data_IF_349148719796
#
_entry.id   IF_349148719796
#
_cell.length_a   1.000
_cell.length_b   1.000
_cell.length_c   1.000
_cell.angle_alpha   90.00
_cell.angle_beta   90.00
_cell.angle_gamma   90.00
#
_symmetry.space_group_name_H-M   'P 1'
#
loop_
_entity.id
_entity.type
_entity.pdbx_description
1 polymer ?
#
# COMPACT_ATOMS: atom_id res chain seq x y z
N UNK A 1 56.44 -3.94 32.97
CA UNK A 1 56.72 -3.06 31.75
C UNK A 1 54.90 -3.04 30.85
N UNK A 2 54.65 -2.56 31.02
CA UNK A 2 53.23 -2.17 29.79
C UNK A 2 52.00 -3.10 29.67
N UNK A 3 50.58 -2.91 29.28
CA UNK A 3 50.57 -1.54 28.66
C UNK A 3 48.78 -1.41 29.57
N UNK A 4 48.37 -0.41 29.95
CA UNK A 4 47.23 0.11 30.64
C UNK A 4 46.52 0.14 29.37
N UNK A 5 45.56 -0.47 28.58
CA UNK A 5 44.88 -0.25 27.66
C UNK A 5 43.38 1.38 27.65
N UNK A 6 43.88 2.21 27.48
CA UNK A 6 43.42 3.16 27.84
C UNK A 6 42.07 3.07 26.90
N UNK A 7 40.67 3.15 27.13
CA UNK A 7 39.59 3.46 26.78
C UNK A 7 39.05 4.60 27.06
N UNK A 8 39.01 5.22 25.47
CA UNK A 8 38.50 6.29 24.66
C UNK A 8 36.94 6.66 25.20
N UNK A 9 36.38 7.41 25.90
CA UNK A 9 35.14 7.19 26.09
C UNK A 9 34.58 8.32 24.78
N UNK A 10 33.89 7.82 23.69
CA UNK A 10 33.25 8.35 22.68
C UNK A 10 32.11 8.79 22.52
N UNK A 11 31.58 8.67 23.54
CA UNK A 11 29.77 8.94 23.98
C UNK A 11 29.00 9.78 24.83
N UNK A 12 29.57 10.81 25.60
CA UNK A 12 28.83 11.94 26.13
C UNK A 12 28.66 13.14 25.20
N UNK A 13 29.62 13.55 24.01
CA UNK A 13 29.92 14.67 23.39
C UNK A 13 27.93 14.82 21.89
N UNK A 14 27.77 13.51 21.96
CA UNK A 14 26.83 13.26 20.98
C UNK A 14 25.38 13.63 21.71
N UNK A 15 25.16 13.34 23.13
CA UNK A 15 23.96 13.70 23.48
C UNK A 15 23.55 14.82 23.83
N UNK A 16 24.53 15.70 24.32
CA UNK A 16 24.58 17.15 24.72
C UNK A 16 24.18 17.94 23.26
N UNK A 17 24.86 17.34 22.53
CA UNK A 17 24.20 18.50 20.60
C UNK A 17 23.03 18.05 20.46
N UNK A 18 21.97 16.55 20.79
CA UNK A 18 21.33 16.01 20.06
C UNK A 18 20.19 16.89 20.91
N UNK A 19 20.10 17.04 22.29
CA UNK A 19 19.05 17.67 23.20
C UNK A 19 19.05 19.03 22.77
N UNK A 20 19.97 19.88 22.14
CA UNK A 20 20.03 21.02 21.39
C UNK A 20 19.18 21.04 20.58
N UNK A 21 18.59 20.27 19.83
CA UNK A 21 18.03 20.30 18.98
C UNK A 21 16.97 20.69 18.65
N UNK A 22 15.76 21.47 17.85
CA UNK A 22 14.24 21.56 18.35
C UNK A 22 13.59 20.41 18.02
N UNK A 23 12.76 19.77 18.84
CA UNK A 23 11.80 18.68 17.99
C UNK A 23 11.23 19.14 17.16
N UNK A 24 10.56 20.20 16.91
CA UNK A 24 10.16 20.49 15.19
C UNK A 24 11.15 20.04 14.17
N UNK A 25 12.66 20.04 14.56
CA UNK A 25 13.48 20.05 13.47
C UNK A 25 13.68 17.77 13.58
N UNK A 26 13.73 17.81 14.28
CA UNK A 26 14.00 16.26 14.62
C UNK A 26 12.51 15.48 14.66
N UNK A 27 11.13 16.10 14.26
CA UNK A 27 10.13 15.44 13.88
C UNK A 27 10.38 15.90 12.28
N UNK A 28 10.41 17.22 11.41
CA UNK A 28 10.62 17.06 10.23
C UNK A 28 11.87 16.14 9.63
N UNK A 29 12.98 15.60 10.31
CA UNK A 29 13.77 14.55 9.94
C UNK A 29 13.27 13.56 10.02
N UNK A 30 12.69 13.45 10.85
CA UNK A 30 11.87 11.49 11.07
C UNK A 30 10.84 11.12 9.63
N UNK A 31 10.47 12.03 9.48
CA UNK A 31 9.48 12.00 8.32
C UNK A 31 9.62 11.58 6.99
N UNK A 32 11.22 11.95 6.87
CA UNK A 32 12.10 11.84 5.66
C UNK A 32 12.46 10.76 5.20
N UNK A 33 11.77 10.28 4.02
CA UNK A 33 11.56 8.85 3.32
C UNK A 33 13.51 8.46 3.41
N UNK A 34 14.43 9.56 3.30
CA UNK A 34 15.86 9.30 3.06
C UNK A 34 16.16 8.82 4.81
N UNK A 35 15.63 9.44 5.74
CA UNK A 35 16.06 9.16 7.09
C UNK A 35 15.88 8.01 7.65
N UNK A 36 14.42 7.51 7.13
CA UNK A 36 13.56 6.37 7.85
C UNK A 36 14.76 5.21 6.79
N UNK A 37 14.56 5.09 5.82
CA UNK A 37 15.46 4.18 4.66
C UNK A 37 16.64 3.83 5.32
N UNK A 38 17.66 4.86 5.68
CA UNK A 38 18.56 4.73 6.05
C UNK A 38 19.05 4.04 7.60
N UNK A 39 18.07 4.59 8.35
CA UNK A 39 18.09 3.98 9.85
C UNK A 39 17.89 2.33 9.20
N UNK A 40 16.78 1.61 8.56
CA UNK A 40 16.23 0.99 8.09
C UNK A 40 17.89 -0.07 7.50
N UNK A 41 18.04 0.38 6.29
CA UNK A 41 19.38 0.07 5.97
C UNK A 41 20.44 -0.11 6.53
N UNK A 42 20.78 1.00 7.70
CA UNK A 42 21.91 0.31 8.50
C UNK A 42 21.82 -0.85 9.29
N UNK A 43 20.77 -1.18 9.67
CA UNK A 43 20.80 -2.41 10.25
C UNK A 43 20.48 -3.54 9.70
N UNK A 44 20.27 -3.33 8.37
CA UNK A 44 20.36 -4.85 6.77
C UNK A 44 21.81 -4.51 6.12
N UNK A 45 22.77 -3.75 6.62
CA UNK A 45 24.01 -3.35 5.85
C UNK A 45 25.02 -5.29 5.45
N UNK A 46 25.23 -5.75 5.02
CA UNK A 46 26.04 -6.70 4.77
C UNK A 46 27.33 -6.20 5.33
N UNK A 47 28.08 -7.72 6.17
CA UNK A 47 28.96 -6.80 7.19
C UNK A 47 30.65 -6.47 5.97
N UNK A 48 29.88 -6.79 4.45
CA UNK A 48 31.27 -6.36 4.05
C UNK A 48 31.34 -4.88 3.44
N UNK A 49 29.79 -4.04 4.23
CA UNK A 49 29.41 -2.86 3.34
C UNK A 49 29.70 -2.13 4.98
N UNK A 50 29.80 -3.02 5.83
CA UNK A 50 30.13 -2.42 7.34
C UNK A 50 30.83 -0.49 7.94
N UNK A 51 31.46 -0.55 6.53
CA UNK A 51 32.49 0.82 6.62
C UNK A 51 31.20 2.35 6.34
N UNK A 52 30.00 1.70 5.68
CA UNK A 52 29.40 2.79 5.40
C UNK A 52 27.84 3.47 6.39
N UNK A 53 28.46 4.63 6.84
CA UNK A 53 27.65 4.93 8.02
C UNK A 53 26.14 5.53 7.73
N UNK A 54 25.98 6.49 8.51
CA UNK A 54 24.60 6.65 8.52
C UNK A 54 24.02 7.91 7.60
N UNK A 55 25.39 8.93 7.67
CA UNK A 55 25.40 10.02 7.24
C UNK A 55 24.87 9.58 5.05
N UNK A 56 26.10 8.85 4.99
CA UNK A 56 26.11 8.53 3.37
C UNK A 56 25.36 7.82 3.21
N UNK A 57 24.55 6.94 3.63
CA UNK A 57 23.64 6.03 3.78
C UNK A 57 22.31 7.18 3.33
N UNK A 58 22.24 7.87 3.93
CA UNK A 58 20.98 9.11 4.27
C UNK A 58 21.12 9.91 2.93
N UNK A 59 22.49 10.19 2.91
CA UNK A 59 22.86 11.97 1.61
C UNK A 59 22.31 10.83 0.14
N UNK A 60 22.91 9.04 0.13
CA UNK A 60 22.31 8.87 -1.02
C UNK A 60 21.20 8.34 -1.00
N UNK A 61 20.40 7.80 -0.02
CA UNK A 61 19.14 7.83 -0.22
C UNK A 61 17.95 8.97 -0.95
N UNK A 62 18.65 10.23 -0.30
CA UNK A 62 17.68 11.43 -0.62
C UNK A 62 18.01 12.06 -1.92
N UNK A 63 19.57 11.60 -2.45
CA UNK A 63 19.45 11.88 -4.04
C UNK A 63 19.00 11.07 -4.49
N UNK A 64 18.73 9.60 -4.77
CA UNK A 64 17.44 8.65 -5.30
C UNK A 64 16.08 9.28 -5.08
N UNK A 65 15.69 9.50 -4.54
CA UNK A 65 14.66 10.01 -4.26
C UNK A 65 14.25 11.57 -4.97
N UNK A 66 14.99 12.62 -4.84
CA UNK A 66 15.44 13.39 -5.81
C UNK A 66 15.47 12.89 -7.04
N UNK A 67 16.07 12.09 -7.70
CA UNK A 67 16.38 11.83 -9.28
C UNK A 67 15.05 11.34 -9.86
N UNK A 68 14.57 10.23 -8.80
CA UNK A 68 13.49 10.06 -8.91
C UNK A 68 11.84 11.07 -9.34
N UNK A 69 12.53 12.22 -8.55
CA UNK A 69 11.29 13.36 -8.40
C UNK A 69 11.56 14.56 -9.97
N UNK A 70 12.92 14.31 -10.36
CA UNK A 70 13.33 14.47 -11.46
C UNK A 70 13.33 13.75 -12.83
N UNK A 71 12.37 12.72 -12.70
CA UNK A 71 12.03 11.63 -13.59
C UNK A 71 12.95 11.17 -13.93
N UNK A 72 13.89 11.01 -13.64
CA UNK A 72 15.00 9.89 -13.50
C UNK A 72 14.93 8.24 -12.98
N UNK A 73 14.12 7.80 -13.63
CA UNK A 73 14.03 5.69 -13.72
C UNK A 73 14.80 5.32 -13.77
N UNK A 74 16.60 5.44 -14.01
CA UNK A 74 16.92 4.76 -14.04
C UNK A 74 17.67 3.29 -13.22
N UNK A 75 17.93 4.56 -11.74
CA UNK A 75 18.19 3.63 -10.80
C UNK A 75 16.84 2.78 -10.36
N UNK A 76 15.43 3.13 -10.34
CA UNK A 76 14.46 2.31 -9.95
C UNK A 76 13.92 0.91 -11.27
N UNK A 77 14.39 1.02 -12.40
CA UNK A 77 14.29 -0.04 -13.52
C UNK A 77 15.45 -1.40 -13.04
N UNK A 78 16.74 -0.53 -12.28
CA UNK A 78 17.72 -1.27 -11.92
C UNK A 78 17.48 -2.27 -11.20
N UNK A 79 16.64 -1.20 -9.80
CA UNK A 79 16.76 -1.79 -9.29
C UNK A 79 15.39 -2.84 -8.73
N UNK A 80 14.45 -2.84 -9.49
CA UNK A 80 13.20 -3.65 -9.99
C UNK A 80 13.93 -4.64 -10.55
N UNK A 81 14.63 -4.53 -11.55
CA UNK A 81 15.29 -5.87 -12.24
C UNK A 81 16.31 -6.66 -11.89
N UNK A 82 17.03 -6.14 -10.68
CA UNK A 82 17.96 -6.57 -9.14
C UNK A 82 17.10 -7.00 -8.39
N UNK A 83 16.12 -6.74 -8.03
CA UNK A 83 14.82 -7.70 -7.15
C UNK A 83 14.54 -8.69 -7.60
N UNK A 84 13.78 -8.40 -9.34
CA UNK A 84 13.04 -9.67 -9.96
C UNK A 84 13.81 -10.84 -9.71
N UNK A 85 15.29 -11.15 -10.23
CA UNK A 85 16.52 -11.72 -10.23
C UNK A 85 16.54 -12.24 -8.97
N UNK A 86 16.37 -11.49 -7.66
CA UNK A 86 17.03 -12.35 -6.56
C UNK A 86 15.70 -12.79 -5.93
N UNK A 87 14.50 -12.87 -6.36
CA UNK A 87 13.16 -13.59 -6.36
C UNK A 87 13.52 -14.76 -6.88
N UNK A 88 13.69 -14.88 -8.26
CA UNK A 88 13.89 -15.99 -9.22
C UNK A 88 14.59 -16.84 -8.69
N UNK A 89 16.34 -16.30 -8.20
CA UNK A 89 17.05 -17.18 -7.01
C UNK A 89 16.16 -18.03 -5.78
N UNK A 90 15.43 -17.09 -4.93
CA UNK A 90 15.15 -17.30 -4.28
C UNK A 90 13.71 -18.39 -4.58
N UNK A 91 13.07 -18.22 -5.51
CA UNK A 91 12.09 -19.76 -6.48
C UNK A 91 13.03 -20.52 -6.76
N UNK A 92 14.22 -20.58 -7.30
CA UNK A 92 15.08 -21.80 -7.68
C UNK A 92 15.81 -22.50 -6.23
N UNK A 93 16.09 -21.78 -5.39
CA UNK A 93 16.29 -22.41 -4.27
C UNK A 93 15.70 -23.09 -3.44
N UNK A 94 13.96 -22.41 -2.96
CA UNK A 94 13.33 -23.35 -2.77
C UNK A 94 12.47 -24.68 -3.59
N UNK A 95 12.44 -24.65 -4.69
CA UNK A 95 12.04 -25.60 -5.84
C UNK A 95 13.38 -26.61 -5.57
N UNK A 96 14.66 -26.57 -5.54
CA UNK A 96 15.30 -27.13 -5.42
C UNK A 96 15.36 -27.78 -3.63
N UNK A 97 14.88 -27.38 -2.79
CA UNK A 97 14.67 -27.86 -1.41
C UNK A 97 13.83 -28.65 -1.31
N UNK A 98 12.49 -28.39 -1.86
CA UNK A 98 11.41 -29.12 -2.30
C UNK A 98 11.91 -30.54 -3.07
N UNK A 99 12.37 -30.64 -3.61
CA UNK A 99 13.13 -32.23 -4.46
C UNK A 99 13.64 -32.96 -3.99
N UNK A 100 14.65 -32.55 -2.20
CA UNK A 100 15.19 -33.44 -2.09
C UNK A 100 14.27 -33.83 -0.23
N UNK A 101 13.01 -33.54 0.00
CA UNK A 101 12.35 -33.84 0.82
C UNK A 101 11.27 -34.63 0.84
N UNK A 102 11.30 -35.84 1.98
CA UNK A 102 10.35 -37.20 1.77
C UNK A 102 8.96 -36.66 2.20
N UNK A 103 8.98 -36.02 2.80
CA UNK A 103 7.42 -35.78 3.53
C UNK A 103 6.63 -34.50 3.12
N UNK A 104 5.70 -34.70 2.71
CA UNK A 104 4.60 -34.18 2.31
C UNK A 104 4.47 -32.65 2.56
N UNK A 105 4.10 -32.52 4.19
CA UNK A 105 4.26 -31.11 4.61
C UNK A 105 5.08 -30.09 4.13
N UNK A 106 6.75 -30.62 4.69
CA UNK A 106 7.95 -30.29 4.07
C UNK A 106 8.24 -29.63 2.55
N UNK A 107 7.78 -30.32 1.80
CA UNK A 107 7.69 -30.07 0.32
C UNK A 107 6.51 -28.97 0.02
N UNK A 108 5.12 -29.02 0.52
CA UNK A 108 4.51 -27.89 0.14
C UNK A 108 4.80 -26.41 0.77
N UNK A 109 5.22 -26.53 2.32
CA UNK A 109 5.96 -25.44 2.67
C UNK A 109 6.95 -24.74 1.84
N UNK A 110 7.68 -25.46 1.19
CA UNK A 110 9.02 -25.02 0.44
C UNK A 110 8.42 -24.65 -1.12
N UNK A 111 7.19 -25.42 -1.21
CA UNK A 111 6.53 -25.31 -2.97
C UNK A 111 5.82 -23.92 -2.61
N UNK A 112 5.30 -23.60 -1.47
CA UNK A 112 4.97 -22.19 -1.32
C UNK A 112 5.34 -21.19 -1.61
N UNK A 113 6.44 -21.13 -0.77
CA UNK A 113 7.51 -20.32 -0.39
C UNK A 113 7.81 -19.96 -2.07
N UNK A 114 7.93 -20.96 -2.97
CA UNK A 114 8.90 -20.81 -4.39
C UNK A 114 7.68 -20.62 -5.05
N UNK A 115 6.71 -20.53 -5.07
CA UNK A 115 5.12 -19.92 -5.74
C UNK A 115 5.27 -18.45 -5.35
N UNK A 116 5.43 -17.95 -4.22
CA UNK A 116 5.01 -17.16 -3.70
C UNK A 116 6.28 -16.24 -4.20
N UNK A 117 7.40 -16.12 -4.66
CA UNK A 117 8.44 -15.60 -4.84
C UNK A 117 8.66 -15.35 -6.17
N UNK A 118 7.83 -16.30 -6.82
CA UNK A 118 8.02 -16.57 -8.36
C UNK A 118 6.61 -15.86 -8.56
N UNK A 119 5.62 -15.34 -7.84
CA UNK A 119 4.76 -14.32 -8.20
C UNK A 119 5.24 -12.86 -7.95
N UNK A 120 5.79 -12.98 -6.81
CA UNK A 120 6.32 -11.55 -6.83
C UNK A 120 7.58 -10.84 -7.51
N UNK A 121 8.20 -11.87 -8.37
CA UNK A 121 9.54 -12.02 -9.34
C UNK A 121 8.42 -10.57 -10.70
N UNK A 122 7.26 -11.98 -11.22
CA UNK A 122 6.65 -11.91 -12.30
C UNK A 122 5.95 -9.89 -11.51
N UNK A 123 5.44 -9.87 -10.36
CA UNK A 123 5.03 -8.43 -10.50
C UNK A 123 6.02 -7.60 -10.67
N UNK A 124 6.81 -7.33 -10.21
CA UNK A 124 8.66 -6.98 -10.29
C UNK A 124 8.97 -6.22 -11.90
N UNK A 125 8.83 -7.07 -12.59
CA UNK A 125 8.70 -7.19 -14.11
C UNK A 125 7.45 -6.55 -14.59
N UNK A 126 6.33 -6.77 -14.11
CA UNK A 126 5.14 -6.21 -14.68
C UNK A 126 5.27 -4.43 -14.36
N UNK A 127 5.68 -4.24 -13.07
CA UNK A 127 5.60 -3.08 -13.17
C UNK A 127 6.89 -2.26 -13.72
N UNK A 128 8.17 -2.98 -13.74
CA UNK A 128 8.79 -1.96 -14.80
C UNK A 128 8.69 -2.19 -16.03
N UNK A 129 7.52 -2.75 -16.62
CA UNK A 129 6.59 -2.82 -17.76
C UNK A 129 5.76 -1.53 -17.84
N UNK A 130 5.31 -1.40 -16.85
CA UNK A 130 4.41 -0.30 -16.73
C UNK A 130 4.96 1.33 -16.76
N UNK A 131 6.36 0.91 -15.79
CA UNK A 131 7.28 2.24 -15.73
C UNK A 131 7.72 2.64 -17.82
N UNK A 132 7.93 1.74 -18.16
CA UNK A 132 8.93 1.93 -19.49
C UNK A 132 8.11 2.33 -20.47
N UNK A 133 6.47 1.99 -20.03
CA UNK A 133 5.91 1.93 -21.38
C UNK A 133 3.96 2.09 -21.04
N UNK A 134 4.01 2.96 -20.05
CA UNK A 134 2.70 3.40 -19.44
C UNK A 134 1.24 3.40 -20.17
N UNK A 135 0.54 2.91 -19.87
CA UNK A 135 -0.72 2.45 -20.35
C UNK A 135 -1.11 3.84 -20.76
N UNK A 136 -1.24 4.42 -22.05
CA UNK A 136 -2.03 5.74 -22.11
C UNK A 136 -3.30 5.49 -22.20
N UNK A 137 -4.30 5.63 -20.96
CA UNK A 137 -5.78 6.19 -21.45
C UNK A 137 -5.99 6.96 -22.25
N UNK A 138 -6.07 6.64 -23.25
CA UNK A 138 -6.91 7.24 -24.69
C UNK A 138 -7.75 7.68 -24.05
N UNK A 139 -8.48 8.43 -23.55
CA UNK A 139 -9.81 9.31 -23.16
C UNK A 139 -10.01 9.54 -24.49
N UNK A 140 -10.78 8.77 -25.22
CA UNK A 140 -11.49 8.45 -26.47
C UNK A 140 -13.14 9.55 -26.03
N UNK A 141 -12.64 10.56 -25.85
CA UNK A 141 -14.25 11.35 -25.66
C UNK A 141 -14.81 10.90 -26.96
N UNK A 142 -16.02 10.45 -26.97
CA UNK A 142 -16.95 9.29 -28.15
C UNK A 142 -17.46 11.09 -28.98
N UNK A 143 -16.81 11.40 -29.80
CA UNK A 143 -16.67 12.67 -30.96
C UNK A 143 -17.83 11.53 -31.53
N UNK A 144 -19.26 12.46 -30.86
CA UNK A 144 -20.20 11.87 -31.58
C UNK A 144 -20.13 12.77 -32.63
N UNK A 145 -19.48 12.40 -34.17
CA UNK A 145 -19.50 12.98 -35.38
C UNK A 145 -20.35 12.40 -36.07
N UNK A 146 -21.41 13.81 -35.75
CA UNK A 146 -22.86 13.83 -36.52
C UNK A 146 -22.45 14.47 -37.77
N UNK A 147 -21.83 13.76 -39.11
CA UNK A 147 -21.38 14.72 -40.16
C UNK A 147 -22.77 14.26 -40.88
N UNK A 148 -23.86 14.33 -40.59
CA UNK A 148 -25.50 13.83 -41.17
C UNK A 148 -26.39 14.24 -40.21
N UNK A 149 -27.65 14.10 -41.17
CA UNK A 149 -29.01 13.48 -40.14
C UNK A 149 -29.26 12.00 -40.22
N UNK A 150 -28.64 11.85 -38.61
CA UNK A 150 -29.26 10.57 -38.30
C UNK A 150 -30.72 10.53 -38.26
N UNK A 151 -31.49 9.90 -38.91
CA UNK A 151 -32.23 8.76 -38.86
C UNK A 151 -32.02 7.71 -38.10
N UNK A 152 -32.92 7.70 -36.63
CA UNK A 152 -33.28 7.04 -35.65
C UNK A 152 -34.30 6.52 -36.09
N UNK A 153 -34.30 4.99 -37.48
CA UNK A 153 -36.04 4.61 -37.74
C UNK A 153 -36.36 3.41 -36.10
N UNK A 154 -36.62 3.94 -35.27
CA UNK A 154 -37.49 3.18 -34.11
C UNK A 154 -38.54 2.48 -34.89
N UNK A 155 -38.15 1.68 -35.66
CA UNK A 155 -39.51 0.79 -36.23
C UNK A 155 -40.79 0.56 -35.66
N UNK A 156 -41.76 0.83 -36.22
CA UNK A 156 -43.31 1.10 -35.80
C UNK A 156 -43.56 -0.28 -35.72
N UNK A 157 -44.12 -1.16 -34.60
CA UNK A 157 -44.36 -2.61 -34.52
C UNK A 157 -45.66 -2.43 -35.04
N UNK A 158 -45.64 -3.38 -36.26
CA UNK A 158 -47.02 -3.74 -37.24
C UNK A 158 -47.75 -5.32 -36.14
N UNK A 159 -49.25 -5.10 -36.83
CA UNK A 159 -49.97 -5.93 -35.81
C UNK A 159 -49.91 -7.64 -36.06
N UNK A 160 -49.13 -8.45 -35.12
CA UNK A 160 -49.59 -9.72 -35.66
C UNK A 160 -49.07 -10.49 -34.08
N UNK A 161 -49.71 -11.13 -33.79
CA UNK A 161 -49.59 -12.32 -32.55
C UNK A 161 -48.66 -12.37 -31.17
N UNK A 162 -49.04 -13.17 -30.22
CA UNK A 162 -49.61 -12.53 -29.17
C UNK A 162 -48.17 -13.14 -28.05
N UNK A 163 -48.41 -11.92 -27.01
CA UNK A 163 -48.07 -12.03 -25.83
C UNK A 163 -47.53 -13.24 -25.09
N UNK A 164 -46.02 -13.29 -24.56
CA UNK A 164 -45.35 -13.53 -22.85
C UNK A 164 -45.59 -12.54 -22.54
N UNK A 165 -45.95 -11.89 -21.66
CA UNK A 165 -45.52 -10.68 -20.42
C UNK A 165 -44.49 -11.37 -19.78
N UNK A 166 -43.64 -9.89 -19.55
CA UNK A 166 -43.20 -9.93 -18.27
C UNK A 166 -42.88 -8.16 -18.05
N UNK A 167 -43.66 -8.25 -16.92
CA UNK A 167 -43.86 -6.60 -16.68
C UNK A 167 -42.84 -6.05 -15.99
N UNK A 168 -42.39 -5.18 -16.95
CA UNK A 168 -40.92 -4.30 -16.48
C UNK A 168 -41.18 -3.15 -16.10
N UNK A 169 -40.85 -2.57 -14.23
CA UNK A 169 -41.41 -1.99 -13.66
C UNK A 169 -40.51 -0.88 -14.47
N UNK A 170 -41.42 0.02 -13.78
CA UNK A 170 -40.43 1.33 -14.90
C UNK A 170 -39.80 2.52 -13.59
N UNK A 171 -39.03 1.05 -12.65
CA UNK A 171 -37.90 1.97 -11.28
C UNK A 171 -36.36 1.54 -11.57
N UNK A 172 -36.25 1.22 -12.79
CA UNK A 172 -34.75 1.02 -13.01
C UNK A 172 -34.16 1.49 -13.96
N UNK A 173 -34.60 3.62 -13.96
CA UNK A 173 -33.80 4.01 -14.69
C UNK A 173 -32.52 4.05 -14.27
N UNK A 174 -31.56 3.43 -15.48
CA UNK A 174 -29.43 3.29 -15.09
C UNK A 174 -29.33 4.88 -14.85
N UNK A 175 -29.43 5.20 -13.92
CA UNK A 175 -28.69 6.66 -13.83
C UNK A 175 -27.00 6.50 -13.94
N UNK A 176 -26.58 7.22 -14.86
CA UNK A 176 -25.39 7.22 -15.48
C UNK A 176 -24.48 7.86 -14.13
N UNK A 177 -23.49 7.25 -13.87
CA UNK A 177 -22.56 7.39 -12.59
C UNK A 177 -21.88 8.80 -13.24
N UNK A 178 -22.79 10.26 -13.16
CA UNK A 178 -22.25 11.54 -13.29
C UNK A 178 -21.15 11.97 -11.71
N UNK A 179 -20.10 12.47 -12.34
CA UNK A 179 -19.60 12.93 -11.37
C UNK A 179 -20.19 14.00 -10.57
N UNK A 180 -20.01 13.97 -9.11
CA UNK A 180 -20.75 15.17 -8.22
C UNK A 180 -19.85 16.39 -8.16
N UNK A 181 -20.79 17.63 -9.23
CA UNK A 181 -20.13 19.17 -9.38
C UNK A 181 -20.68 19.90 -7.45
N UNK A 182 -20.21 20.68 -7.87
CA UNK A 182 -20.11 21.37 -6.20
C UNK A 182 -21.49 21.62 -6.03
N UNK A 183 -22.21 22.33 -6.99
CA UNK A 183 -24.04 22.63 -7.06
C UNK A 183 -24.76 21.47 -6.53
N UNK A 184 -24.55 20.17 -6.76
CA UNK A 184 -25.17 19.06 -6.51
C UNK A 184 -24.63 18.64 -5.08
N UNK A 185 -23.62 18.74 -4.31
CA UNK A 185 -23.16 18.69 -2.83
C UNK A 185 -24.26 19.51 -1.93
N UNK A 186 -24.50 20.45 -2.69
CA UNK A 186 -25.13 21.36 -1.50
C UNK A 186 -26.68 21.01 -1.36
N UNK A 187 -27.31 20.34 -2.03
CA UNK A 187 -28.61 19.20 -2.61
C UNK A 187 -28.54 18.07 -1.66
N UNK A 188 -27.30 17.43 -1.74
CA UNK A 188 -27.24 16.14 -1.16
C UNK A 188 -26.55 16.52 0.56
N UNK A 189 -26.25 17.22 0.79
CA UNK A 189 -25.40 17.38 2.06
C UNK A 189 -26.45 17.89 3.10
N UNK A 190 -27.58 17.97 3.07
CA UNK A 190 -28.91 17.80 3.49
C UNK A 190 -29.40 16.88 4.17
N UNK A 191 -28.59 15.71 3.53
CA UNK A 191 -29.47 14.17 4.24
C UNK A 191 -28.09 13.25 4.53
N UNK A 192 -27.48 13.92 4.35
CA UNK A 192 -26.04 13.29 5.21
C UNK A 192 -25.93 13.40 6.52
N UNK A 193 -26.47 14.54 7.84
CA UNK A 193 -26.44 14.19 9.14
C UNK A 193 -27.67 13.45 9.74
N UNK A 194 -27.24 11.95 10.01
CA UNK A 194 -27.44 11.33 10.81
C UNK A 194 -27.23 10.70 12.46
N UNK A 195 -26.74 12.08 12.94
CA UNK A 195 -26.48 12.19 14.33
C UNK A 195 -27.45 12.66 14.92
N UNK A 196 -28.80 11.99 14.86
CA UNK A 196 -29.76 11.19 16.07
C UNK A 196 -29.06 10.48 17.15
N UNK A 197 -29.14 11.07 18.66
CA UNK A 197 -29.09 10.71 19.84
C UNK A 197 -29.96 9.36 19.48
N UNK A 198 -29.75 8.37 19.69
CA UNK A 198 -30.68 7.12 19.98
C UNK A 198 -31.13 7.06 21.59
N UNK A 199 -32.31 6.41 21.85
CA UNK A 199 -32.87 6.68 22.84
C UNK A 199 -32.73 5.10 23.78
N UNK A 200 -32.44 5.37 25.10
CA UNK A 200 -31.93 3.82 25.54
C UNK A 200 -33.01 2.91 25.61
N UNK A 201 -32.65 1.70 25.19
CA UNK A 201 -33.76 1.07 25.38
C UNK A 201 -34.37 0.23 26.52
N UNK A 202 -35.33 0.07 27.08
CA UNK A 202 -35.96 -0.29 28.14
C UNK A 202 -35.76 -2.35 27.82
N UNK A 203 -35.03 -2.94 27.94
CA UNK A 203 -35.35 -4.56 27.45
C UNK A 203 -33.67 -4.68 28.07
N UNK A 204 -33.78 -5.08 29.23
CA UNK A 204 -32.88 -6.53 30.13
C UNK A 204 -32.67 -5.63 31.54
N UNK A 205 -33.52 -5.39 31.87
CA UNK A 205 -33.58 -5.00 33.86
C UNK A 205 -33.35 -6.51 34.57
N UNK A 206 -32.20 -6.88 34.77
CA UNK A 206 -31.89 -7.20 36.07
C UNK A 206 -30.44 -7.84 36.06
N UNK A 207 -29.23 -7.30 36.80
CA UNK A 207 -28.05 -7.45 36.85
C UNK A 207 -27.84 -8.08 38.69
N UNK A 208 -27.66 -9.33 38.70
CA UNK A 208 -27.55 -9.56 39.80
C UNK A 208 -26.22 -9.10 39.64
N UNK A 209 -25.54 -8.61 41.32
CA UNK A 209 -24.53 -8.46 42.32
C UNK A 209 -23.53 -9.92 42.87
N UNK A 210 -22.66 -9.74 41.70
CA UNK A 210 -21.74 -10.80 41.99
C UNK A 210 -20.47 -9.98 42.68
N UNK A 211 -20.66 -10.81 44.05
CA UNK A 211 -19.98 -10.14 44.86
C UNK A 211 -18.19 -9.61 44.91
N UNK A 212 -17.40 -9.19 45.54
CA UNK A 212 -16.33 -9.01 45.61
C UNK A 212 -15.61 -10.26 45.78
N UNK A 213 -14.27 -10.37 45.09
CA UNK A 213 -13.51 -11.49 44.99
C UNK A 213 -12.38 -10.87 45.09
N UNK A 214 -11.43 -10.63 45.99
CA UNK A 214 -9.82 -10.56 46.77
C UNK A 214 -9.33 -8.89 46.17
N UNK A 215 -9.30 -7.99 47.18
CA UNK A 215 -8.21 -7.17 47.32
C UNK A 215 -7.04 -7.70 48.41
N UNK A 216 -6.10 -7.50 47.73
CA UNK A 216 -5.11 -7.63 48.74
C UNK A 216 -4.36 -6.96 49.92
N UNK A 217 -4.48 -7.62 51.09
CA UNK A 217 -4.55 -6.91 52.41
C UNK A 217 -2.65 -6.58 52.38
N UNK A 218 -2.36 -5.08 52.79
CA UNK A 218 -0.92 -4.47 52.99
C UNK A 218 -0.52 -5.33 54.74
N UNK A 219 0.62 -5.27 54.29
CA UNK A 219 1.35 -5.94 55.07
C UNK A 219 2.78 -5.57 54.96
#
# INVERSE_FOLDING_TARGET
MSKEKHSTPVTSDAKTELDAVPSANLARASVRPSVNSAITRTHFVHESQSKVNFGDHHAEVAKQCADVVNGEMRHVEAMLMAQALSLDAIFNDYAQKATTRSTVPHVEAYMRMAMKAQAQCAMSLRVLGEIKSPKQVAFVKQQNVAHGHQQVNNGMPGPSAPAVHTQENPENAVVTNELLTDDTEAQHAATLDTGTTSSASRENQALETVGAIDRPEDA
#
